data_IF_845260461205
#
_entry.id   IF_845260461205
#
_cell.length_a   1.000
_cell.length_b   1.000
_cell.length_c   1.000
_cell.angle_alpha   90.00
_cell.angle_beta   90.00
_cell.angle_gamma   90.00
#
_symmetry.space_group_name_H-M   'P 1'
#
loop_
_entity.id
_entity.type
_entity.pdbx_description
1 polymer ?
#
# COMPACT_ATOMS: atom_id res chain seq x y z
N UNK A 1 -50.14 7.55 5.67
CA UNK A 1 -50.25 9.24 5.12
C UNK A 1 -49.47 8.95 4.30
N UNK A 2 -49.91 8.67 2.74
CA UNK A 2 -49.26 8.99 1.77
C UNK A 2 -48.77 10.40 1.37
N UNK A 3 -47.60 10.47 0.66
CA UNK A 3 -47.49 12.04 -0.01
C UNK A 3 -46.39 11.57 -1.17
N UNK A 4 -47.01 11.49 -2.10
CA UNK A 4 -46.42 11.25 -3.67
C UNK A 4 -45.96 12.32 -3.95
N UNK A 5 -44.76 12.72 -4.33
CA UNK A 5 -44.57 13.86 -5.59
C UNK A 5 -43.49 13.56 -6.93
N UNK A 6 -44.62 13.26 -7.90
CA UNK A 6 -43.70 13.25 -8.98
C UNK A 6 -43.00 14.54 -9.81
N UNK A 7 -42.24 14.51 -10.11
CA UNK A 7 -42.10 16.30 -11.14
C UNK A 7 -40.88 15.44 -12.18
N UNK A 8 -41.28 15.25 -13.24
CA UNK A 8 -40.72 15.28 -14.76
C UNK A 8 -40.56 16.29 -15.72
N UNK A 9 -39.46 16.38 -16.43
CA UNK A 9 -39.45 17.17 -17.65
C UNK A 9 -38.16 18.28 -17.35
N UNK A 10 -36.80 18.39 -18.22
CA UNK A 10 -36.89 18.44 -19.44
C UNK A 10 -36.28 18.11 -19.95
N UNK A 11 -35.60 17.39 -21.47
CA UNK A 11 -34.78 17.08 -22.54
C UNK A 11 -34.05 18.48 -22.91
N UNK A 12 -33.07 18.68 -22.90
CA UNK A 12 -32.19 19.56 -24.07
C UNK A 12 -31.55 19.08 -25.15
N UNK A 13 -32.11 18.50 -25.90
CA UNK A 13 -31.11 18.74 -27.54
C UNK A 13 -30.67 19.27 -27.99
N UNK A 14 -29.26 19.48 -28.36
CA UNK A 14 -28.32 20.65 -29.20
C UNK A 14 -27.44 20.10 -30.19
N UNK A 15 -28.17 19.65 -31.20
CA UNK A 15 -26.92 19.23 -32.71
C UNK A 15 -26.31 20.55 -32.90
N UNK A 16 -25.09 20.53 -33.10
CA UNK A 16 -24.10 21.16 -34.34
C UNK A 16 -23.65 20.75 -35.19
N UNK A 17 -23.98 20.38 -36.40
CA UNK A 17 -23.05 19.93 -37.21
C UNK A 17 -22.16 21.23 -37.85
N UNK A 18 -21.15 20.35 -39.16
CA UNK A 18 -20.65 21.16 -40.05
C UNK A 18 -18.87 22.00 -39.54
N UNK A 19 -18.10 21.72 -40.18
CA UNK A 19 -17.47 21.23 -41.50
C UNK A 19 -15.86 21.09 -42.00
N UNK A 20 -15.39 20.53 -42.97
CA UNK A 20 -14.78 20.68 -43.90
C UNK A 20 -13.59 21.86 -43.83
N UNK A 21 -12.37 21.16 -44.68
CA UNK A 21 -11.45 21.63 -44.81
C UNK A 21 -9.90 20.96 -44.94
N UNK A 22 -9.27 20.01 -45.20
CA UNK A 22 -8.78 20.25 -46.77
C UNK A 22 -7.69 21.15 -47.07
N UNK A 23 -6.26 20.72 -47.03
CA UNK A 23 -5.59 20.55 -48.25
C UNK A 23 -3.58 19.79 -48.40
N UNK A 24 -3.94 19.50 -49.07
CA UNK A 24 -3.30 17.98 -49.20
C UNK A 24 -1.16 19.63 -49.49
N UNK A 25 -0.13 19.09 -49.43
CA UNK A 25 0.93 19.05 -50.24
C UNK A 25 1.76 18.22 -50.17
N UNK A 26 2.05 17.26 -50.64
CA UNK A 26 3.36 16.36 -51.43
C UNK A 26 5.00 16.71 -50.75
N UNK A 27 5.65 15.71 -51.23
CA UNK A 27 6.77 15.62 -51.28
C UNK A 27 7.88 15.47 -50.73
N UNK A 28 8.86 14.25 -50.40
CA UNK A 28 9.78 13.33 -50.94
C UNK A 28 11.10 13.84 -50.06
N UNK A 29 11.35 12.48 -49.97
CA UNK A 29 13.36 12.36 -50.09
C UNK A 29 14.13 13.13 -49.45
N UNK A 30 14.42 12.14 -48.88
CA UNK A 30 15.96 11.23 -48.15
C UNK A 30 16.29 10.62 -46.69
N UNK A 31 16.76 9.75 -47.06
CA UNK A 31 17.31 8.97 -46.01
C UNK A 31 18.63 9.38 -46.41
N UNK A 32 19.81 9.42 -45.16
CA UNK A 32 20.81 8.19 -45.17
C UNK A 32 20.85 8.02 -43.78
N UNK A 33 21.19 6.44 -43.42
CA UNK A 33 22.41 6.28 -43.31
C UNK A 33 22.39 6.65 -41.45
N UNK A 34 22.46 5.38 -40.45
CA UNK A 34 23.43 4.57 -39.62
C UNK A 34 23.40 5.45 -38.33
N UNK A 35 22.58 5.23 -37.27
CA UNK A 35 23.77 5.31 -35.60
C UNK A 35 22.49 3.99 -35.68
N UNK A 36 23.01 2.59 -35.19
CA UNK A 36 23.11 1.98 -33.61
C UNK A 36 22.87 2.26 -32.72
N UNK A 37 22.14 2.98 -32.19
CA UNK A 37 21.98 3.22 -30.70
C UNK A 37 21.93 2.00 -29.67
N UNK A 38 22.51 1.61 -29.20
CA UNK A 38 22.58 0.87 -28.41
C UNK A 38 22.33 1.34 -27.20
N UNK A 39 20.77 1.08 -26.35
CA UNK A 39 19.92 1.71 -25.11
C UNK A 39 20.62 0.03 -24.40
N UNK A 40 22.04 0.65 -23.70
CA UNK A 40 22.34 -0.03 -22.59
C UNK A 40 21.03 0.55 -21.29
N UNK A 41 20.21 -0.18 -21.46
CA UNK A 41 19.39 -0.51 -20.09
C UNK A 41 20.20 -0.59 -18.92
N UNK A 42 20.02 0.13 -17.67
CA UNK A 42 20.57 -0.41 -16.25
C UNK A 42 20.58 -1.07 -15.90
N UNK A 43 21.77 -2.16 -15.65
CA UNK A 43 22.15 -3.63 -15.22
C UNK A 43 21.67 -3.53 -13.91
N UNK A 44 20.76 -3.94 -13.51
CA UNK A 44 20.20 -4.41 -12.30
C UNK A 44 21.20 -5.03 -11.68
N UNK A 45 21.82 -4.35 -11.06
CA UNK A 45 23.04 -4.91 -10.09
C UNK A 45 22.36 -5.83 -9.32
N UNK A 46 22.14 -6.76 -9.23
CA UNK A 46 22.08 -8.15 -8.17
C UNK A 46 23.22 -8.12 -7.37
N UNK A 47 23.33 -7.15 -6.50
CA UNK A 47 24.10 -6.83 -5.42
C UNK A 47 23.64 -8.47 -4.34
N UNK A 48 24.81 -9.50 -4.50
CA UNK A 48 24.32 -10.31 -3.81
C UNK A 48 25.31 -10.21 -2.74
N UNK A 49 24.47 -9.75 -1.03
CA UNK A 49 25.15 -10.61 -0.37
C UNK A 49 26.79 -10.28 0.74
N UNK A 50 26.97 -9.68 1.66
CA UNK A 50 27.77 -9.44 2.79
C UNK A 50 27.08 -9.46 3.83
N UNK A 51 25.85 -10.19 4.04
CA UNK A 51 24.79 -9.73 4.98
C UNK A 51 24.32 -8.82 5.93
N UNK A 52 25.34 -7.45 5.34
CA UNK A 52 24.66 -6.59 6.04
C UNK A 52 22.80 -6.12 5.79
N UNK A 53 22.07 -5.89 6.62
CA UNK A 53 20.80 -5.25 6.64
C UNK A 53 20.48 -3.95 5.42
N UNK A 54 20.51 -4.14 4.38
CA UNK A 54 20.04 -3.06 3.28
C UNK A 54 19.55 -1.43 4.02
N UNK A 55 19.62 -0.56 3.50
CA UNK A 55 18.59 0.40 3.44
C UNK A 55 16.85 -0.32 3.24
N UNK A 56 16.10 0.16 3.99
CA UNK A 56 14.74 0.46 3.14
C UNK A 56 14.34 0.80 2.10
N UNK A 57 14.11 0.71 0.95
CA UNK A 57 13.46 1.50 -0.06
C UNK A 57 12.42 1.20 -0.65
N UNK A 58 11.65 2.44 -1.23
CA UNK A 58 10.33 2.24 -1.61
C UNK A 58 10.19 2.76 -2.94
N UNK A 59 9.37 1.51 -3.64
CA UNK A 59 9.27 1.78 -5.47
C UNK A 59 8.05 1.59 -5.68
N UNK A 60 7.51 2.67 -6.85
CA UNK A 60 6.48 3.02 -7.11
C UNK A 60 5.77 4.62 -7.54
N UNK A 61 4.70 4.96 -7.18
CA UNK A 61 4.18 6.04 -7.43
C UNK A 61 3.34 5.93 -5.65
N UNK A 62 3.50 7.16 -5.11
CA UNK A 62 2.83 7.60 -3.86
C UNK A 62 1.55 7.30 -3.84
N UNK A 63 0.54 6.93 -2.78
CA UNK A 63 -0.79 6.89 -3.01
C UNK A 63 -1.32 8.44 -2.62
N UNK A 64 -2.59 8.54 -2.56
CA UNK A 64 -2.95 9.84 -2.52
C UNK A 64 -2.96 10.01 -0.84
N UNK A 65 -2.58 11.17 0.06
CA UNK A 65 -3.10 10.59 1.08
C UNK A 65 -4.21 10.33 1.39
N UNK A 66 -4.29 9.69 2.61
CA UNK A 66 -5.81 9.43 2.73
C UNK A 66 -6.28 10.24 4.05
N UNK A 67 -7.67 10.55 3.59
CA UNK A 67 -8.81 11.67 3.98
C UNK A 67 -9.53 11.27 4.60
N UNK A 68 -10.17 10.27 4.50
CA UNK A 68 -11.47 9.79 4.91
C UNK A 68 -11.63 7.91 3.96
N UNK A 69 -12.52 7.24 4.83
CA UNK A 69 -13.29 5.83 3.86
C UNK A 69 -13.71 5.65 3.21
N UNK A 70 -14.78 6.63 3.08
CA UNK A 70 -15.94 6.86 1.96
C UNK A 70 -15.02 7.65 0.34
N UNK A 71 -15.08 6.55 -0.71
CA UNK A 71 -14.55 7.15 -1.73
C UNK A 71 -12.74 7.73 -1.51
N UNK A 72 -12.69 7.01 -1.04
CA UNK A 72 -10.69 6.56 -0.74
C UNK A 72 -10.20 6.48 -2.05
N UNK A 73 -9.20 7.98 -3.07
CA UNK A 73 -8.97 7.70 -4.06
C UNK A 73 -7.63 7.08 -4.16
N UNK A 74 -7.36 6.19 -3.23
CA UNK A 74 -6.29 5.50 -3.40
C UNK A 74 -6.55 3.80 -4.09
N UNK A 75 -8.37 3.76 -3.61
CA UNK A 75 -8.82 2.32 -4.09
C UNK A 75 -8.87 2.26 -5.43
N UNK A 76 -8.30 0.57 -6.21
CA UNK A 76 -8.28 0.65 -7.31
C UNK A 76 -6.69 1.00 -7.66
N UNK A 77 -5.84 1.97 -7.02
CA UNK A 77 -4.73 2.00 -7.30
C UNK A 77 -3.63 0.88 -6.93
N UNK A 78 -2.43 0.94 -7.96
CA UNK A 78 -1.30 -0.18 -7.58
C UNK A 78 -0.39 0.60 -6.84
N UNK A 79 -0.43 0.22 -5.10
CA UNK A 79 0.48 0.41 -4.30
C UNK A 79 1.79 0.32 -4.18
N UNK A 80 2.71 0.92 -3.76
CA UNK A 80 4.09 1.11 -3.84
C UNK A 80 4.63 -0.15 -3.38
N UNK A 81 5.91 -0.76 -3.93
CA UNK A 81 6.45 -1.88 -3.16
C UNK A 81 7.47 -1.20 -2.36
N UNK A 82 7.17 -1.75 -1.10
CA UNK A 82 8.50 -1.99 0.64
C UNK A 82 9.45 -2.94 0.14
N UNK A 83 11.05 -2.68 -0.14
CA UNK A 83 12.21 -3.77 0.48
C UNK A 83 12.95 -3.12 1.13
N UNK A 84 12.86 -3.94 2.13
CA UNK A 84 13.59 -3.70 3.47
C UNK A 84 14.03 -5.24 4.42
N UNK A 85 14.44 -4.68 5.49
CA UNK A 85 15.20 -5.91 6.53
C UNK A 85 14.34 -6.05 7.80
N UNK A 86 13.31 -6.98 7.92
CA UNK A 86 12.41 -7.79 8.98
C UNK A 86 13.54 -7.15 10.44
N UNK A 87 12.84 -6.34 10.72
CA UNK A 87 13.64 -5.83 12.20
C UNK A 87 13.78 -7.35 13.56
N UNK A 88 13.14 -8.10 13.25
CA UNK A 88 12.93 -9.65 14.29
C UNK A 88 13.54 -10.55 13.60
N UNK A 89 13.51 -10.53 12.39
CA UNK A 89 15.05 -11.78 11.80
C UNK A 89 15.97 -11.56 11.32
N UNK A 90 16.29 -10.40 10.81
CA UNK A 90 17.48 -10.20 9.78
C UNK A 90 16.90 -10.20 8.96
N UNK A 91 16.02 -10.69 8.07
CA UNK A 91 15.89 -11.57 6.92
C UNK A 91 15.21 -10.45 5.77
N UNK A 92 15.68 -10.03 4.34
CA UNK A 92 15.61 -9.31 3.44
C UNK A 92 13.47 -9.55 3.52
N UNK A 93 12.71 -8.36 3.46
CA UNK A 93 11.62 -8.60 3.03
C UNK A 93 10.96 -7.57 2.15
N UNK A 94 10.36 -8.25 1.23
CA UNK A 94 9.46 -7.42 0.13
C UNK A 94 8.26 -7.53 0.33
N UNK A 95 7.43 -6.32 0.71
CA UNK A 95 6.18 -5.98 0.59
C UNK A 95 5.47 -5.67 -0.42
N UNK A 96 5.23 -6.75 -1.46
CA UNK A 96 4.13 -6.62 -2.15
C UNK A 96 3.74 -7.80 -2.92
N UNK A 97 2.42 -7.94 -3.47
CA UNK A 97 1.09 -8.58 -3.41
C UNK A 97 2.34 -10.13 -4.69
N UNK A 98 2.46 -10.96 -4.60
CA UNK A 98 2.97 -12.76 -5.38
C UNK A 98 1.58 -13.29 -5.37
N UNK A 99 0.30 -12.64 -6.13
CA UNK A 99 -0.95 -13.32 -6.19
C UNK A 99 -1.91 -13.76 -5.02
N UNK A 100 -1.57 -13.11 -4.03
CA UNK A 100 -2.24 -13.47 -3.05
C UNK A 100 -2.36 -11.80 -2.00
N UNK A 101 -3.54 -11.48 -1.94
CA UNK A 101 -3.66 -10.50 -0.91
C UNK A 101 -2.73 -10.24 0.18
N UNK A 102 -2.53 -9.03 0.52
CA UNK A 102 -1.79 -8.80 1.33
C UNK A 102 -2.11 -7.70 2.36
N UNK A 103 -1.96 -7.63 3.52
CA UNK A 103 -2.46 -6.69 4.62
C UNK A 103 -1.66 -6.05 5.33
N UNK A 104 -1.51 -4.76 5.15
CA UNK A 104 -0.05 -3.90 5.63
C UNK A 104 -0.32 -3.54 6.81
N UNK A 105 -0.04 -3.27 7.74
CA UNK A 105 -0.18 -2.56 9.52
C UNK A 105 0.87 -1.61 9.56
N UNK A 106 0.41 -0.31 10.27
CA UNK A 106 2.06 0.60 10.18
C UNK A 106 1.70 0.91 11.85
N UNK A 107 2.68 0.99 12.59
CA UNK A 107 2.59 1.41 13.79
C UNK A 107 3.55 2.51 14.33
N UNK A 108 3.17 3.19 15.27
CA UNK A 108 4.33 3.57 16.05
C UNK A 108 4.48 3.39 16.94
N UNK A 109 5.96 2.41 17.93
CA UNK A 109 6.01 1.81 19.37
C UNK A 109 5.70 2.89 20.31
N UNK A 110 5.80 4.07 20.12
CA UNK A 110 5.20 4.75 21.22
C UNK A 110 4.08 5.33 21.45
N UNK A 111 3.49 5.07 20.06
CA UNK A 111 1.54 5.35 20.27
C UNK A 111 0.91 4.33 20.94
N UNK A 112 0.03 4.59 22.12
CA UNK A 112 -0.45 4.25 23.24
C UNK A 112 -1.71 3.27 22.31
N UNK A 113 -2.64 3.79 20.80
CA UNK A 113 -3.18 3.02 20.12
C UNK A 113 -3.04 1.74 19.46
N UNK A 114 -1.60 2.27 19.18
CA UNK A 114 -0.43 0.93 18.04
C UNK A 114 -0.47 0.07 19.27
N UNK A 115 0.23 0.16 20.47
CA UNK A 115 0.57 -0.54 21.85
C UNK A 115 -0.82 -1.55 22.04
N UNK A 116 -1.49 -0.75 22.49
CA UNK A 116 -3.01 -1.61 22.77
C UNK A 116 -3.29 -2.64 21.53
N UNK A 117 -3.43 -1.92 19.73
CA UNK A 117 -3.20 -2.91 18.96
C UNK A 117 -2.64 -3.95 19.23
N UNK A 118 -1.57 -4.02 19.36
CA UNK A 118 -0.08 -5.47 19.00
C UNK A 118 -0.55 -5.77 20.20
N UNK A 119 -0.72 -5.50 21.45
CA UNK A 119 -1.06 -6.54 22.82
C UNK A 119 -2.32 -7.30 22.54
N UNK A 120 -3.43 -6.68 22.16
CA UNK A 120 -4.27 -7.35 22.03
C UNK A 120 -4.09 -8.42 20.90
N UNK A 121 -3.69 -8.20 19.73
CA UNK A 121 -3.39 -9.05 18.63
C UNK A 121 -2.92 -10.10 19.25
N UNK A 122 -1.63 -10.08 19.87
CA UNK A 122 -0.66 -11.18 19.93
C UNK A 122 -1.43 -11.96 21.06
N UNK A 123 -2.22 -11.10 22.47
CA UNK A 123 -2.97 -12.32 22.90
C UNK A 123 -3.62 -13.24 22.49
N UNK A 124 -4.35 -12.34 21.45
CA UNK A 124 -5.47 -13.12 20.51
C UNK A 124 -5.06 -14.46 20.04
N UNK A 125 -4.02 -14.14 19.49
CA UNK A 125 -2.67 -15.27 18.77
C UNK A 125 -2.39 -16.00 19.61
N UNK A 126 -2.40 -15.87 20.59
CA UNK A 126 -2.40 -17.56 21.86
C UNK A 126 -3.07 -18.47 21.43
N UNK A 127 -4.25 -18.34 20.76
CA UNK A 127 -5.84 -19.09 21.13
C UNK A 127 -5.85 -19.05 19.15
N UNK A 128 -5.98 -18.25 18.83
CA UNK A 128 -6.30 -18.16 17.61
C UNK A 128 -5.20 -18.00 16.44
N UNK A 129 -5.91 -18.03 15.32
CA UNK A 129 -5.20 -18.00 13.72
C UNK A 129 -5.60 -17.02 13.38
N UNK A 130 -4.87 -15.96 11.79
CA UNK A 130 -5.25 -14.93 11.16
C UNK A 130 -5.38 -16.14 10.45
N UNK A 131 -6.73 -16.01 8.86
CA UNK A 131 -6.99 -16.97 8.07
C UNK A 131 -5.60 -16.92 7.18
N UNK A 132 -5.44 -17.93 6.69
CA UNK A 132 -4.13 -18.63 5.79
C UNK A 132 -4.67 -17.75 4.55
N UNK A 133 -3.57 -17.70 4.05
CA UNK A 133 -3.92 -17.07 2.25
C UNK A 133 -3.99 -15.48 2.10
N UNK A 134 -3.50 -14.38 3.18
CA UNK A 134 -3.57 -13.23 3.41
C UNK A 134 -2.22 -13.24 4.14
N UNK A 135 -1.01 -12.63 3.42
CA UNK A 135 0.04 -12.27 3.63
C UNK A 135 0.15 -10.75 4.55
N UNK A 136 -0.05 -10.99 6.19
CA UNK A 136 0.52 -10.19 6.92
C UNK A 136 1.42 -9.15 7.23
N UNK A 137 1.82 -8.04 6.86
CA UNK A 137 3.14 -7.02 7.11
C UNK A 137 2.95 -6.27 8.34
N UNK A 138 4.07 -6.14 8.80
CA UNK A 138 3.82 -4.59 9.57
C UNK A 138 4.86 -3.29 9.26
N UNK A 139 4.45 -2.41 9.33
CA UNK A 139 5.57 -1.59 9.42
C UNK A 139 5.87 -0.47 10.55
N UNK A 140 6.90 -0.34 11.35
CA UNK A 140 7.40 0.52 12.07
C UNK A 140 7.45 2.13 11.73
N UNK A 141 7.01 2.90 12.27
CA UNK A 141 6.90 4.51 11.57
C UNK A 141 7.12 5.19 12.26
N UNK A 142 7.40 6.48 12.07
CA UNK A 142 7.85 8.15 12.76
C UNK A 142 8.39 6.96 14.05
N UNK A 143 9.49 6.46 13.86
CA UNK A 143 10.65 6.30 15.09
C UNK A 143 11.16 7.57 15.70
N UNK A 144 11.09 7.60 17.31
CA UNK A 144 11.55 8.31 18.24
C UNK A 144 12.32 7.73 19.24
N UNK A 145 13.28 7.81 19.46
CA UNK A 145 14.25 7.37 20.14
C UNK A 145 14.24 7.61 21.62
N UNK A 146 13.75 9.18 21.96
CA UNK A 146 13.51 9.80 23.14
C UNK A 146 12.03 9.36 23.75
N UNK A 147 11.23 8.42 22.99
CA UNK A 147 9.96 8.01 23.71
C UNK A 147 10.04 6.53 24.30
N UNK A 148 8.78 6.17 24.93
CA UNK A 148 8.91 4.53 26.01
C UNK A 148 9.09 3.65 24.02
N UNK A 149 9.00 2.16 24.42
CA UNK A 149 8.89 1.14 23.81
C UNK A 149 10.13 1.52 22.81
N UNK A 150 11.08 2.10 22.47
CA UNK A 150 12.84 2.27 21.80
C UNK A 150 13.07 1.06 22.44
N UNK A 151 14.16 0.35 21.36
CA UNK A 151 13.74 0.33 19.73
C UNK A 151 12.42 -0.66 19.52
N UNK A 152 11.83 0.11 18.31
CA UNK A 152 10.65 -0.93 18.14
C UNK A 152 10.57 -2.15 17.98
N UNK A 153 11.80 -2.61 17.56
CA UNK A 153 12.05 -4.07 17.56
C UNK A 153 12.08 -5.57 19.19
N UNK A 154 12.59 -4.86 19.65
CA UNK A 154 12.66 -4.82 21.20
C UNK A 154 10.98 -5.24 21.68
N UNK A 155 10.64 -3.95 21.50
CA UNK A 155 9.07 -3.52 22.12
C UNK A 155 8.31 -5.02 21.20
N UNK A 156 8.26 -5.31 20.12
CA UNK A 156 7.68 -6.07 19.42
C UNK A 156 7.66 -7.78 19.46
N UNK A 157 9.10 -7.98 20.19
CA UNK A 157 9.79 -8.81 20.50
C UNK A 157 8.98 -9.02 22.43
N UNK A 158 9.15 -8.31 22.62
CA UNK A 158 8.32 -8.35 24.25
C UNK A 158 6.73 -8.64 24.34
N UNK A 159 6.44 -7.74 22.99
CA UNK A 159 4.67 -8.26 22.90
C UNK A 159 4.41 -9.64 22.09
N UNK A 160 5.27 -10.27 21.68
CA UNK A 160 5.56 -11.38 21.11
C UNK A 160 4.54 -11.75 19.65
N UNK A 161 5.29 -10.29 19.32
CA UNK A 161 4.96 -10.15 17.53
C UNK A 161 5.46 -11.35 16.47
N UNK A 162 4.59 -11.89 15.90
CA UNK A 162 4.73 -13.09 14.65
C UNK A 162 5.34 -13.00 13.30
N UNK A 163 4.95 -11.80 13.27
CA UNK A 163 4.73 -11.00 11.84
C UNK A 163 5.93 -10.15 11.09
N UNK A 164 6.34 -10.51 9.89
CA UNK A 164 7.23 -9.69 9.32
C UNK A 164 7.03 -8.35 9.46
N UNK A 165 8.18 -7.35 10.13
CA UNK A 165 8.02 -5.84 10.27
C UNK A 165 9.51 -5.26 9.73
N UNK A 166 8.67 -4.31 8.84
CA UNK A 166 10.05 -3.26 8.63
C UNK A 166 10.31 -1.89 8.90
N UNK A 167 10.90 -1.51 9.31
CA UNK A 167 11.20 0.03 9.62
C UNK A 167 11.17 1.10 8.31
N UNK A 168 10.50 2.22 8.45
CA UNK A 168 10.21 3.18 8.04
C UNK A 168 12.22 3.99 7.92
N UNK A 169 12.31 5.13 6.66
CA UNK A 169 13.22 5.49 6.56
C UNK A 169 13.20 6.83 7.11
N UNK A 170 14.16 7.62 7.95
CA UNK A 170 14.20 8.54 8.82
C UNK A 170 13.42 9.81 7.99
N UNK A 171 13.57 9.39 6.68
CA UNK A 171 12.84 10.76 5.98
C UNK A 171 11.60 10.22 5.48
N UNK A 172 10.57 9.07 5.89
CA UNK A 172 9.49 8.56 5.85
C UNK A 172 9.15 8.30 4.76
N UNK A 173 10.02 7.49 4.33
CA UNK A 173 9.37 7.31 2.66
C UNK A 173 8.32 6.49 2.70
N UNK A 174 8.20 5.21 3.55
CA UNK A 174 6.58 4.81 3.61
C UNK A 174 6.14 5.31 3.94
N UNK A 175 5.55 6.22 4.63
CA UNK A 175 4.18 6.88 5.74
C UNK A 175 4.24 7.74 4.26
N UNK A 176 5.21 8.58 3.43
CA UNK A 176 4.66 9.44 2.59
C UNK A 176 3.95 8.42 1.38
N UNK A 177 4.61 7.55 0.85
CA UNK A 177 4.67 6.21 -0.27
C UNK A 177 2.98 5.77 0.25
N UNK A 178 2.39 5.62 1.06
CA UNK A 178 1.10 5.02 1.83
C UNK A 178 0.56 5.93 1.50
N UNK A 179 0.26 7.27 1.59
CA UNK A 179 -0.50 8.56 2.25
C UNK A 179 -0.96 8.67 3.76
N UNK A 180 0.22 7.77 4.87
CA UNK A 180 -0.22 7.65 5.84
C UNK A 180 -0.51 9.14 6.73
N UNK A 181 -1.75 9.41 7.43
CA UNK A 181 -1.78 10.78 8.19
C UNK A 181 -2.03 10.34 9.74
N UNK A 182 -1.95 9.16 10.41
CA UNK A 182 -2.36 8.82 11.44
C UNK A 182 -1.97 7.19 11.36
N UNK A 183 -1.74 7.13 13.00
CA UNK A 183 -1.26 5.55 13.15
C UNK A 183 -2.21 5.30 14.35
N UNK A 184 -2.98 3.96 14.49
CA UNK A 184 -2.61 2.75 13.99
C UNK A 184 -3.24 2.96 12.24
N UNK A 185 -2.72 2.54 11.12
CA UNK A 185 -3.31 2.57 9.86
C UNK A 185 -3.05 1.35 9.16
N UNK A 186 -3.79 1.31 8.65
CA UNK A 186 -3.87 0.00 7.36
C UNK A 186 -3.88 0.15 6.05
N UNK A 187 -3.45 -0.65 5.74
CA UNK A 187 -3.64 -0.90 3.88
C UNK A 187 -3.88 -2.34 3.78
N UNK A 188 -5.16 -2.29 2.72
CA UNK A 188 -5.48 -4.02 2.43
C UNK A 188 -5.11 -3.93 0.68
N UNK A 189 -4.71 -4.95 0.41
CA UNK A 189 -4.15 -4.46 -1.37
C UNK A 189 -5.00 -6.59 -1.56
N UNK A 190 -5.38 -6.42 -2.75
CA UNK A 190 -6.04 -7.93 -2.87
C UNK A 190 -4.65 -8.48 -3.94
N UNK A 191 -5.39 -9.89 -4.56
CA UNK A 191 -4.38 -10.82 -5.45
C UNK A 191 -3.71 -10.02 -6.97
N UNK A 192 -4.65 -9.16 -7.33
CA UNK A 192 -4.74 -7.88 -8.37
C UNK A 192 -3.58 -6.89 -8.14
N UNK A 193 -2.95 -6.75 -7.39
CA UNK A 193 -2.11 -5.76 -6.61
C UNK A 193 -3.02 -4.45 -6.79
N UNK A 194 -4.08 -4.27 -6.33
CA UNK A 194 -5.01 -3.35 -6.33
C UNK A 194 -4.86 -2.90 -4.95
N UNK A 195 -5.08 -1.56 -4.22
CA UNK A 195 -5.67 -1.20 -3.00
C UNK A 195 -6.89 -1.50 -2.67
N UNK A 196 -7.87 -1.88 -2.03
CA UNK A 196 -8.97 -2.36 -1.68
C UNK A 196 -9.68 -1.43 -0.55
N UNK A 197 -8.75 -1.16 0.40
CA UNK A 197 -9.04 -0.55 1.78
C UNK A 197 -7.91 0.31 2.26
N UNK A 198 -7.94 1.43 2.66
CA UNK A 198 -6.88 2.37 3.97
C UNK A 198 -8.45 2.47 5.32
N UNK A 199 -7.59 1.98 6.46
CA UNK A 199 -8.22 2.50 7.77
C UNK A 199 -7.22 3.14 8.62
N UNK A 200 -7.44 4.14 9.05
CA UNK A 200 -6.74 4.91 10.22
C UNK A 200 -7.46 4.54 11.30
N UNK A 201 -7.04 4.16 12.22
CA UNK A 201 -7.53 3.71 13.58
C UNK A 201 -7.51 2.21 14.04
N UNK A 202 -7.68 1.78 15.42
CA UNK A 202 -7.40 0.41 16.11
C UNK A 202 -8.39 -0.14 15.11
N UNK A 203 -7.97 -1.63 14.71
CA UNK A 203 -8.63 -2.67 14.15
C UNK A 203 -8.73 -4.01 15.33
N UNK A 204 -9.76 -4.17 15.92
CA UNK A 204 -10.08 -5.53 16.90
C UNK A 204 -9.24 -6.89 15.83
N UNK A 205 -9.06 -8.15 16.94
CA UNK A 205 -7.99 -8.91 16.22
C UNK A 205 -9.06 -9.77 15.54
N UNK A 206 -10.25 -9.81 15.68
CA UNK A 206 -11.55 -10.36 15.16
C UNK A 206 -11.97 -9.98 14.36
N UNK A 207 -12.25 -8.64 14.04
CA UNK A 207 -12.23 -7.85 13.10
C UNK A 207 -10.92 -7.92 11.84
N UNK A 208 -9.87 -7.62 12.50
CA UNK A 208 -8.97 -8.27 11.59
C UNK A 208 -8.93 -9.54 10.95
N UNK A 209 -9.57 -10.44 11.58
CA UNK A 209 -9.58 -11.96 10.96
C UNK A 209 -10.41 -11.85 10.35
N UNK A 210 -11.45 -11.44 9.78
CA UNK A 210 -13.25 -11.25 9.45
C UNK A 210 -12.52 -10.20 8.27
N UNK A 211 -11.85 -9.45 8.02
CA UNK A 211 -11.66 -8.58 6.96
C UNK A 211 -10.74 -9.81 6.07
N UNK A 212 -9.46 -10.24 6.78
CA UNK A 212 -8.45 -11.41 6.19
C UNK A 212 -9.71 -12.06 5.41
N UNK A 213 -10.98 -12.87 6.00
CA UNK A 213 -11.93 -14.07 5.01
C UNK A 213 -12.65 -13.10 4.14
N UNK A 214 -12.98 -11.35 4.41
CA UNK A 214 -13.14 -11.19 3.15
C UNK A 214 -12.53 -10.80 2.13
N UNK A 215 -10.78 -10.98 2.36
CA UNK A 215 -10.19 -10.37 1.10
C UNK A 215 -10.01 -11.92 0.06
N UNK A 216 -9.98 -12.70 1.15
CA UNK A 216 -10.23 -14.48 0.66
C UNK A 216 -10.94 -14.55 -0.84
N UNK A 217 -12.75 -14.22 0.16
CA UNK A 217 -13.64 -14.45 -0.40
C UNK A 217 -14.95 -13.12 -1.78
N UNK A 218 -13.72 -12.30 -2.09
CA UNK A 218 -13.83 -11.28 -2.83
C UNK A 218 -13.64 -11.98 -4.63
N UNK A 219 -14.80 -12.65 -5.47
CA UNK A 219 -14.55 -12.48 -6.46
C UNK A 219 -13.75 -12.05 -7.16
N UNK A 220 -12.59 -12.10 -8.03
CA UNK A 220 -11.85 -11.56 -8.87
C UNK A 220 -12.59 -11.32 -10.16
#
# INVERSE_FOLDING_TARGET
MRWVMIGAVLLCVASFVAACGGDETTAATSAPDGAAATASGPAATTSAADGTPGPTEVFGTALPQFEQLEDDPAVGRTPPVVVGTDLLTGEVVRIATQGRPIVVAFYAHWCPHCQAEVADLTEWLETNELPTGVDFYAVSVLEDATRGNHPPEKWLRDEGWQYPVVADTPALSIVDAFGLQSVPYLVAINAENEVVLRYAGSVGPADLAEFFESLLGSPS
#
